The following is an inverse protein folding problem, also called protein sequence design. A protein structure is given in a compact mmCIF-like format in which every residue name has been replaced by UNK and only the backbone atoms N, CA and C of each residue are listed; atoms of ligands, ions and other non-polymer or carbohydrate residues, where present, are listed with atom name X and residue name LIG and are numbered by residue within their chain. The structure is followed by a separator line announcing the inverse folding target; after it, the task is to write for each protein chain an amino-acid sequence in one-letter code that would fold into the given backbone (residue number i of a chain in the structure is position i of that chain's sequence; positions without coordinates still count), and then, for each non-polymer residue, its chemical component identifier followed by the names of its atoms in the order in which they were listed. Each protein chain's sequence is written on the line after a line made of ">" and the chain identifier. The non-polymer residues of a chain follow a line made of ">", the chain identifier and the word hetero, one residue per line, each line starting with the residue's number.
data_IF_181881167831
#
_entry.id   IF_181881167831
#
_cell.length_a   1.000
_cell.length_b   1.000
_cell.length_c   1.000
_cell.angle_alpha   90.00
_cell.angle_beta   90.00
_cell.angle_gamma   90.00
#
_symmetry.space_group_name_H-M   'P 1'
#
loop_
_entity.id
_entity.type
_entity.pdbx_description
1 polymer ?
#
# COMPACT_ATOMS: atom_id res chain seq x y z
N UNK A 1 -10.26 18.03 -3.42
CA UNK A 1 -11.49 17.10 -3.53
C UNK A 1 -11.77 16.08 -3.00
N UNK A 2 -12.39 16.09 -2.33
CA UNK A 2 -12.72 15.06 -0.05
C UNK A 2 -12.36 13.73 -1.25
N UNK A 3 -11.56 12.85 -0.79
CA UNK A 3 -12.33 11.61 -0.37
C UNK A 3 -11.40 10.46 0.76
N UNK A 4 -11.01 11.57 1.81
CA UNK A 4 -10.43 11.34 3.26
C UNK A 4 -10.65 9.31 3.62
N UNK A 5 -11.85 8.89 3.13
CA UNK A 5 -12.50 7.81 3.98
C UNK A 5 -12.07 6.58 2.55
N UNK A 6 -12.02 7.07 1.87
CA UNK A 6 -11.52 5.66 0.73
C UNK A 6 -9.83 5.94 0.12
N UNK A 7 -9.69 6.72 0.93
CA UNK A 7 -8.07 7.07 0.96
C UNK A 7 -7.58 6.53 2.09
N UNK A 8 -7.87 6.33 3.70
CA UNK A 8 -7.75 5.53 4.85
C UNK A 8 -8.30 3.58 4.38
N UNK A 9 -9.10 3.49 3.56
CA UNK A 9 -9.82 2.02 3.67
C UNK A 9 -8.23 1.59 2.74
N UNK A 10 -7.96 2.20 1.84
CA UNK A 10 -6.63 1.98 0.70
C UNK A 10 -5.59 1.61 1.75
N UNK A 11 -5.45 2.63 2.60
CA UNK A 11 -4.12 2.34 3.81
C UNK A 11 -3.79 1.30 4.73
N UNK A 12 -5.42 0.80 4.98
CA UNK A 12 -5.87 -0.20 5.73
C UNK A 12 -5.86 -1.47 5.40
N UNK A 13 -6.02 -1.29 3.87
CA UNK A 13 -5.85 -2.41 2.77
C UNK A 13 -4.70 -3.00 2.38
N UNK A 14 -3.13 -2.19 2.51
CA UNK A 14 -1.66 -2.02 2.25
C UNK A 14 -1.53 -2.58 3.78
N UNK A 15 -1.73 -1.91 5.23
CA UNK A 15 -1.29 -3.30 6.14
C UNK A 15 -1.46 -4.50 6.28
N UNK A 16 -2.91 -4.85 6.05
CA UNK A 16 -3.87 -6.16 6.07
C UNK A 16 -3.06 -7.06 4.66
N UNK A 17 -2.67 -6.67 3.61
CA UNK A 17 -1.76 -7.33 2.45
C UNK A 17 -0.65 -7.80 2.80
N UNK A 18 0.25 -6.62 3.62
CA UNK A 18 1.13 -6.84 4.29
C UNK A 18 1.50 -7.36 5.37
N UNK A 19 0.35 -7.79 6.42
CA UNK A 19 0.44 -8.67 7.53
C UNK A 19 0.12 -10.01 6.78
N UNK A 20 -0.98 -10.25 6.02
CA UNK A 20 -0.90 -11.40 5.76
C UNK A 20 -0.29 -12.39 4.49
N UNK A 21 0.03 -11.43 3.42
CA UNK A 21 1.18 -12.12 2.16
C UNK A 21 2.12 -11.71 2.69
N UNK A 22 3.12 -10.97 3.16
CA UNK A 22 4.26 -10.48 2.98
C UNK A 22 4.29 -9.38 2.08
N UNK A 23 3.69 -8.91 1.08
CA UNK A 23 3.47 -8.10 -0.07
C UNK A 23 2.35 -7.86 -0.50
N UNK A 24 2.24 -6.51 -0.59
CA UNK A 24 1.82 -5.82 -1.68
C UNK A 24 1.50 -5.43 -3.01
N UNK A 25 0.67 -5.83 -3.90
CA UNK A 25 1.03 -5.19 -5.91
C UNK A 25 0.03 -4.08 -5.79
N UNK A 26 0.03 -3.33 -6.83
CA UNK A 26 -0.87 -2.34 -7.26
C UNK A 26 -1.63 -2.93 -8.21
N UNK A 27 -1.87 -4.31 -8.62
CA UNK A 27 -3.35 -4.86 -8.68
C UNK A 27 -3.93 -4.89 -7.66
N UNK A 28 -3.59 -5.75 -6.74
CA UNK A 28 -4.36 -5.76 -5.25
C UNK A 28 -4.90 -3.93 -4.80
N UNK A 29 -4.56 -3.41 -4.90
CA UNK A 29 -4.95 -1.70 -4.56
C UNK A 29 -6.04 -1.78 -5.72
N UNK A 30 -5.84 -1.26 -7.04
CA UNK A 30 -6.73 -0.66 -8.19
C UNK A 30 -7.99 -1.95 -8.26
N UNK A 31 -7.52 -2.69 -8.11
CA UNK A 31 -9.24 -3.99 -8.17
C UNK A 31 -10.11 -3.84 -7.34
N UNK A 32 -9.57 -3.43 -5.75
CA UNK A 32 -10.80 -3.51 -4.66
C UNK A 32 -11.16 -1.83 -4.65
N UNK A 33 -10.71 -0.91 -5.51
CA UNK A 33 -11.28 0.45 -4.95
C UNK A 33 -11.56 1.09 -6.45
N UNK A 34 -11.30 0.29 -7.90
CA UNK A 34 -11.91 1.10 -8.94
C UNK A 34 -10.64 2.65 -9.24
N UNK A 35 -9.59 2.48 -8.91
CA UNK A 35 -8.86 3.59 -8.41
C UNK A 35 -7.95 3.22 -9.93
N UNK A 36 -7.73 4.60 -10.75
CA UNK A 36 -6.85 4.74 -12.11
C UNK A 36 -5.11 4.31 -11.47
N UNK A 37 -4.78 3.71 -12.28
CA UNK A 37 -3.06 3.19 -11.88
C UNK A 37 -2.08 4.35 -11.92
N UNK A 38 -2.27 5.77 -12.06
CA UNK A 38 -1.72 6.87 -11.34
C UNK A 38 -1.65 7.08 -10.01
N UNK A 39 -3.06 6.84 -9.64
CA UNK A 39 -3.64 6.89 -8.25
C UNK A 39 -3.18 5.74 -6.89
N UNK A 40 -2.85 4.65 -7.42
CA UNK A 40 -2.14 3.78 -6.81
C UNK A 40 -0.09 4.28 -6.73
N UNK A 41 0.25 4.58 -6.88
CA UNK A 41 1.61 4.78 -7.16
C UNK A 41 1.61 6.43 -6.10
N UNK A 42 0.94 7.15 -6.48
CA UNK A 42 0.84 8.32 -5.02
C UNK A 42 0.24 8.08 -3.40
N UNK A 43 -0.93 6.81 -3.54
CA UNK A 43 -0.73 5.77 -2.22
C UNK A 43 0.36 5.00 -2.16
N UNK A 44 0.81 4.48 -2.80
CA UNK A 44 2.57 3.90 -2.00
C UNK A 44 3.47 4.70 -1.54
N UNK A 45 3.62 6.13 -2.25
CA UNK A 45 4.17 7.34 -1.79
C UNK A 45 3.38 7.67 -0.09
N UNK A 46 2.34 8.17 -0.40
CA UNK A 46 1.99 8.43 0.47
C UNK A 46 2.12 7.51 1.98
N UNK A 47 1.40 6.20 2.08
CA UNK A 47 1.87 5.35 3.14
C UNK A 47 3.61 5.02 3.36
N UNK A 48 4.46 5.18 2.31
CA UNK A 48 6.00 5.14 2.69
C UNK A 48 6.36 6.64 3.31
N UNK A 49 5.51 7.59 3.31
CA UNK A 49 5.76 9.08 3.88
C UNK A 49 5.41 9.17 4.97
N UNK A 50 4.71 8.33 5.81
CA UNK A 50 3.82 8.07 7.07
C UNK A 50 4.28 6.75 7.55
N UNK A 51 4.58 5.73 6.99
CA UNK A 51 4.93 4.27 7.75
C UNK A 51 6.45 4.41 7.01
N UNK A 52 7.61 5.14 6.62
CA UNK A 52 8.98 4.87 6.21
C UNK A 52 10.06 3.28 6.46
N UNK A 53 10.09 3.03 5.41
CA UNK A 53 10.89 1.42 5.76
C UNK A 53 10.22 0.42 6.01
N UNK A 54 8.54 0.60 5.71
CA UNK A 54 7.77 -0.60 6.14
C UNK A 54 7.55 -1.53 5.14
N UNK A 55 8.04 -1.35 3.47
CA UNK A 55 8.09 -1.77 2.69
C UNK A 55 9.32 -1.38 1.72
N UNK A 56 9.39 -2.38 0.48
CA UNK A 56 10.29 -2.19 -0.38
C UNK A 56 9.87 -2.82 -1.96
N UNK A 57 10.05 -1.34 -2.91
CA UNK A 57 9.75 -2.29 -3.89
C UNK A 57 10.45 -2.83 -4.75
N UNK A 58 10.22 -4.27 -4.85
CA UNK A 58 11.26 -5.66 -5.73
C UNK A 58 10.50 -5.51 -7.59
N UNK A 59 11.57 -4.72 -8.45
CA UNK A 59 11.55 -4.44 -9.57
C UNK A 59 11.15 -6.18 -9.92
N UNK A 60 12.14 -6.99 -9.95
CA UNK A 60 11.91 -7.88 -10.51
C UNK A 60 10.63 -8.98 -10.48
N UNK A 61 10.23 -8.33 -9.45
CA UNK A 61 8.87 -8.84 -8.67
C UNK A 61 7.73 -8.15 -9.28
N UNK A 62 7.53 -7.05 -9.64
CA UNK A 62 6.84 -5.92 -9.54
C UNK A 62 5.54 -5.67 -8.14
N UNK A 63 6.48 -5.92 -7.14
CA UNK A 63 5.47 -6.08 -6.10
C UNK A 63 6.09 -5.24 -4.99
N UNK A 64 5.62 -4.72 -3.67
CA UNK A 64 6.14 -4.62 -2.71
C UNK A 64 6.12 -5.33 -1.72
N UNK A 65 7.57 -5.52 -1.25
CA UNK A 65 7.80 -6.80 0.01
C UNK A 65 8.28 -5.93 1.37
N UNK A 66 7.21 -6.68 2.43
CA UNK A 66 7.40 -6.01 3.66
C UNK A 66 9.07 -6.39 3.94
N UNK A 67 9.15 -5.27 5.08
CA UNK A 67 10.90 -5.42 5.76
C UNK A 67 10.55 -5.53 6.96
N UNK A 68 11.92 -6.14 7.51
CA UNK A 68 11.80 -6.29 8.95
C UNK A 68 11.04 -4.89 9.75
N UNK A 69 11.85 -3.94 9.69
CA UNK A 69 10.56 -2.75 9.89
C UNK A 69 9.74 -2.88 10.20
N UNK A 70 8.62 -3.71 9.46
CA UNK A 70 7.51 -3.26 9.01
C UNK A 70 6.47 -3.51 10.92
N UNK A 71 5.59 -1.92 10.51
CA UNK A 71 4.66 -2.15 11.50
C UNK A 71 3.39 -1.69 11.27
N UNK A 72 1.98 -2.69 11.19
CA UNK A 72 1.00 -1.96 10.90
C UNK A 72 0.53 -0.58 11.01
N UNK A 73 0.02 0.48 10.67
CA UNK A 73 0.41 2.00 11.02
C UNK A 73 -1.12 2.42 10.91
N UNK A 74 -1.85 1.99 10.24
CA UNK A 74 -3.29 1.74 10.04
C UNK A 74 -4.43 1.06 10.38
N UNK A 75 -4.05 -0.22 10.48
CA UNK A 75 -4.59 -1.39 11.38
C UNK A 75 -4.96 -1.56 12.78
#
# INVERSE_FOLDING_TARGET
>A
MSRPLLDDAVLKLIDAKLMLNGHVTSKDIYRHLGLGRQNVSKVFQYYLAANPDSMIYVPAKKKYMVTDSFKPCFL
#
